data_IF_967637804257
#
_entry.id   IF_967637804257
#
_cell.length_a   1.000
_cell.length_b   1.000
_cell.length_c   1.000
_cell.angle_alpha   90.00
_cell.angle_beta   90.00
_cell.angle_gamma   90.00
#
_symmetry.space_group_name_H-M   'P 1'
#
loop_
_entity.id
_entity.type
_entity.pdbx_description
1 polymer ?
#
# COMPACT_ATOMS: atom_id res chain seq x y z
N UNK A 1 5.42 0.68 20.37
CA UNK A 1 4.56 0.60 19.66
C UNK A 1 4.18 -0.45 18.02
N UNK A 2 5.28 -0.27 17.53
CA UNK A 2 5.35 -1.26 16.50
C UNK A 2 5.47 -2.42 16.45
N UNK A 3 6.08 -2.87 17.50
CA UNK A 3 6.51 -4.01 17.89
C UNK A 3 5.02 -4.53 18.06
N UNK A 4 4.01 -4.20 18.96
CA UNK A 4 2.78 -4.79 19.55
C UNK A 4 1.88 -4.43 18.06
N UNK A 5 1.72 -3.87 17.17
CA UNK A 5 1.22 -3.47 15.86
C UNK A 5 1.73 -4.42 15.27
N UNK A 6 2.69 -5.95 15.63
CA UNK A 6 2.87 -6.70 13.99
C UNK A 6 3.68 -5.93 13.17
N UNK A 7 4.48 -4.46 13.00
CA UNK A 7 4.95 -4.06 12.17
C UNK A 7 6.26 -4.43 11.97
N UNK A 8 6.67 -5.64 10.94
CA UNK A 8 7.96 -5.58 10.63
C UNK A 8 9.16 -5.17 9.87
N UNK A 9 8.48 -4.48 8.61
CA UNK A 9 8.98 -4.20 7.45
C UNK A 9 8.86 -2.80 7.26
N UNK A 10 9.13 -1.94 7.02
CA UNK A 10 9.13 -0.26 6.23
C UNK A 10 9.05 -0.60 5.17
N UNK A 11 8.29 0.59 4.10
CA UNK A 11 7.05 0.95 4.93
C UNK A 11 6.06 0.20 4.90
N UNK A 12 5.28 0.99 6.30
CA UNK A 12 4.10 -0.34 6.52
C UNK A 12 2.83 0.30 6.86
N UNK A 13 1.20 -0.08 6.51
CA UNK A 13 0.31 0.91 6.08
C UNK A 13 -0.95 -0.41 6.99
N UNK A 14 -1.77 0.40 8.01
CA UNK A 14 -2.44 0.25 8.80
C UNK A 14 -3.54 0.94 8.32
N UNK A 15 -4.92 0.46 7.68
CA UNK A 15 -5.87 1.21 7.50
C UNK A 15 -6.71 1.13 8.66
N UNK A 16 -7.29 2.09 9.28
CA UNK A 16 -8.53 2.01 10.50
C UNK A 16 -9.85 2.67 9.54
N UNK A 17 -11.48 2.14 10.57
CA UNK A 17 -12.64 2.83 10.09
C UNK A 17 -13.35 2.65 10.94
N UNK A 18 -13.52 3.74 12.26
CA UNK A 18 -14.28 3.98 13.24
C UNK A 18 -14.64 2.65 14.03
N UNK A 19 -15.67 2.07 13.54
CA UNK A 19 -16.22 1.00 14.35
C UNK A 19 -15.73 -0.61 13.47
N UNK A 20 -15.44 -0.47 12.75
CA UNK A 20 -15.35 -1.62 11.92
C UNK A 20 -13.46 -1.80 12.25
N UNK A 21 -12.75 -0.98 12.66
CA UNK A 21 -11.40 -1.35 13.25
C UNK A 21 -10.34 -1.20 11.99
N UNK A 22 -9.83 -2.21 11.62
CA UNK A 22 -8.99 -2.07 11.07
C UNK A 22 -9.03 -3.14 9.76
N UNK A 23 -8.92 -2.18 8.62
CA UNK A 23 -9.42 -2.80 7.25
C UNK A 23 -8.56 -3.40 6.83
N UNK A 24 -6.92 -3.26 6.76
CA UNK A 24 -5.94 -3.58 5.84
C UNK A 24 -4.52 -3.12 6.60
N UNK A 25 -3.47 -4.15 6.24
CA UNK A 25 -2.32 -3.95 6.99
C UNK A 25 -1.13 -4.71 5.85
N UNK A 26 -1.03 -3.89 5.30
CA UNK A 26 0.20 -4.21 4.12
C UNK A 26 1.72 -3.37 4.35
N UNK A 27 2.50 -3.43 3.56
CA UNK A 27 3.67 -2.88 3.11
C UNK A 27 3.40 -2.90 1.80
N UNK A 28 4.05 -1.48 1.24
CA UNK A 28 4.21 -1.09 -0.41
C UNK A 28 4.88 -0.42 -0.57
N UNK A 29 5.83 -0.38 -1.60
CA UNK A 29 6.86 0.50 -1.79
C UNK A 29 6.26 1.44 -2.99
N UNK A 30 6.97 2.87 -3.29
CA UNK A 30 6.59 3.63 -4.48
C UNK A 30 6.22 2.94 -5.91
N UNK A 31 6.72 1.69 -6.26
CA UNK A 31 6.46 0.75 -7.43
C UNK A 31 4.92 0.00 -7.38
N UNK A 32 4.34 -0.34 -6.00
CA UNK A 32 3.38 -0.59 -5.89
C UNK A 32 2.52 0.61 -4.91
N UNK A 33 2.84 1.75 -4.80
CA UNK A 33 1.55 2.77 -4.87
C UNK A 33 0.14 2.63 -4.84
N UNK A 34 0.12 1.36 -6.76
CA UNK A 34 -1.61 1.63 -6.42
C UNK A 34 -2.16 0.89 -5.12
N UNK A 35 -1.67 -0.05 -5.18
CA UNK A 35 -2.23 -0.63 -3.42
C UNK A 35 -2.38 -0.07 -2.82
N UNK A 36 -2.22 0.99 -2.21
CA UNK A 36 -2.77 2.44 -1.77
C UNK A 36 -3.69 2.81 -2.31
N UNK A 37 -3.81 3.39 -3.43
CA UNK A 37 -5.18 3.86 -4.17
C UNK A 37 -6.32 2.54 -3.74
N UNK A 38 -6.27 1.21 -4.39
CA UNK A 38 -7.25 0.63 -4.30
C UNK A 38 -7.96 0.24 -3.17
N UNK A 39 -6.98 0.41 -2.18
CA UNK A 39 -7.11 0.33 -0.64
C UNK A 39 -8.45 0.84 -0.01
N UNK A 40 -8.08 2.45 -0.37
CA UNK A 40 -8.52 3.76 -0.41
C UNK A 40 -9.97 3.46 -1.26
N UNK A 41 -10.16 3.18 -1.97
CA UNK A 41 -10.97 3.23 -3.25
C UNK A 41 -12.07 1.87 -2.78
N UNK A 42 -11.45 0.75 -2.31
CA UNK A 42 -12.33 -0.08 -1.32
C UNK A 42 -13.31 -0.07 -0.11
N UNK A 43 -12.25 0.84 0.71
CA UNK A 43 -13.00 1.07 1.44
C UNK A 43 -13.52 2.52 2.07
N UNK A 44 -13.02 3.46 1.17
CA UNK A 44 -13.66 4.48 1.03
C UNK A 44 -15.28 4.91 0.38
N UNK A 45 -16.04 5.32 2.18
CA UNK A 45 -17.49 4.77 1.62
C UNK A 45 -18.36 6.34 2.70
N UNK A 46 -19.56 6.66 1.82
CA UNK A 46 -20.23 8.03 2.06
C UNK A 46 -20.31 7.82 3.29
N UNK A 47 -19.66 8.87 4.31
CA UNK A 47 -20.11 9.01 5.64
C UNK A 47 -21.23 10.58 5.64
N UNK A 48 -22.47 10.27 6.15
CA UNK A 48 -23.21 11.57 6.17
C UNK A 48 -22.59 13.41 7.07
N UNK A 49 -21.30 13.28 7.88
CA UNK A 49 -21.10 13.67 8.16
C UNK A 49 -19.59 14.24 7.76
N UNK A 50 -18.89 13.29 6.95
CA UNK A 50 -17.95 13.59 6.27
C UNK A 50 -18.40 13.75 5.02
N UNK A 51 -18.01 15.34 4.65
CA UNK A 51 -18.86 15.34 2.66
C UNK A 51 -17.85 14.53 1.65
N UNK A 52 -18.30 14.70 0.67
CA UNK A 52 -18.23 13.96 -0.54
C UNK A 52 -16.65 13.94 -0.84
N UNK A 53 -16.13 12.47 -0.73
CA UNK A 53 -14.97 11.75 -0.71
C UNK A 53 -13.71 12.53 -1.33
N UNK A 54 -12.75 13.34 -0.74
CA UNK A 54 -11.71 14.22 -1.64
C UNK A 54 -10.56 13.01 -2.08
N UNK A 55 -10.66 13.42 -3.36
CA UNK A 55 -9.83 12.21 -4.35
C UNK A 55 -8.26 12.65 -3.80
N UNK A 56 -7.73 11.59 -4.08
CA UNK A 56 -6.18 11.30 -3.53
C UNK A 56 -5.86 11.43 -4.64
N UNK A 57 -5.50 12.77 -4.93
CA UNK A 57 -4.97 13.11 -6.51
C UNK A 57 -3.86 12.53 -6.82
N UNK A 58 -4.02 12.71 -8.61
CA UNK A 58 -3.05 12.04 -9.39
C UNK A 58 -1.76 12.24 -9.08
N UNK A 59 -0.77 11.46 -8.17
CA UNK A 59 0.26 11.40 -8.77
C UNK A 59 1.09 10.59 -9.04
N UNK A 60 1.77 11.60 -10.49
CA UNK A 60 2.50 11.05 -11.19
C UNK A 60 3.68 10.36 -11.17
N UNK A 61 3.95 8.93 -10.76
CA UNK A 61 5.22 8.74 -10.63
C UNK A 61 5.24 7.56 -11.53
N UNK A 62 6.32 8.18 -12.53
CA UNK A 62 7.24 7.17 -13.52
C UNK A 62 7.64 5.75 -12.82
N UNK A 63 7.69 5.09 -13.60
CA UNK A 63 7.78 3.89 -12.57
C UNK A 63 9.51 3.90 -13.00
N UNK A 64 10.67 3.54 -11.96
CA UNK A 64 11.65 3.36 -12.74
C UNK A 64 11.60 1.86 -13.51
N UNK A 65 11.82 1.50 -14.54
CA UNK A 65 11.81 0.24 -15.07
C UNK A 65 12.91 -0.07 -14.12
N UNK A 66 12.79 -1.49 -13.97
CA UNK A 66 13.87 -2.84 -13.25
C UNK A 66 14.87 -2.56 -14.36
N UNK A 67 15.93 -2.65 -14.38
CA UNK A 67 16.96 -3.45 -14.94
C UNK A 67 17.00 -4.78 -14.64
N UNK A 68 16.72 -5.77 -15.79
CA UNK A 68 16.31 -7.17 -15.61
C UNK A 68 17.95 -7.49 -15.75
N UNK A 69 18.29 -7.40 -14.53
CA UNK A 69 19.85 -8.77 -14.32
C UNK A 69 19.69 -9.76 -14.87
N UNK A 70 20.05 -9.97 -15.50
CA UNK A 70 20.19 -11.58 -16.50
C UNK A 70 21.08 -12.17 -15.84
N UNK A 71 20.72 -13.43 -14.66
CA UNK A 71 22.12 -14.13 -13.49
C UNK A 71 21.95 -15.61 -14.86
N UNK A 72 22.57 -15.78 -15.02
CA UNK A 72 23.28 -16.94 -16.09
C UNK A 72 23.59 -17.80 -14.70
N UNK A 73 23.23 -19.39 -15.51
CA UNK A 73 23.39 -20.58 -13.93
C UNK A 73 24.74 -20.62 -14.12
N UNK A 74 24.40 -21.81 -12.97
CA UNK A 74 25.52 -22.63 -12.64
C UNK A 74 25.24 -24.10 -11.67
N UNK A 75 25.05 -25.06 -12.69
CA UNK A 75 25.05 -26.21 -11.89
C UNK A 75 26.10 -26.41 -10.45
N UNK A 76 25.21 -27.40 -10.06
CA UNK A 76 25.76 -27.58 -8.54
C UNK A 76 25.40 -29.41 -8.79
N UNK A 77 26.44 -30.18 -9.24
CA UNK A 77 27.25 -31.33 -9.60
C UNK A 77 25.77 -32.67 -8.55
#
# INVERSE_FOLDING_TARGET
>A
MCKNLNVKVLPYFHFYRGADGQLESFSCSLAKFQKIKDAIELHNTARCSIGPPKDVGDLNFETPSVPKDEQSGSSST
#
